data_IF_169555900177
#
_entry.id   IF_169555900177
#
_cell.length_a   1.000
_cell.length_b   1.000
_cell.length_c   1.000
_cell.angle_alpha   90.00
_cell.angle_beta   90.00
_cell.angle_gamma   90.00
#
_symmetry.space_group_name_H-M   'P 1'
#
loop_
_entity.id
_entity.type
_entity.pdbx_description
1 polymer ?
#
# COMPACT_ATOMS: atom_id res chain seq x y z
N UNK A 1 -27.71 -2.24 51.59
CA UNK A 1 -25.97 -2.24 51.59
C UNK A 1 -26.42 -3.92 51.21
N UNK A 2 -27.83 -4.59 50.52
CA UNK A 2 -28.07 -5.75 50.36
C UNK A 2 -27.99 -6.91 49.60
N UNK A 3 -28.30 -6.08 48.00
CA UNK A 3 -28.32 -7.04 46.88
C UNK A 3 -27.05 -7.33 45.93
N UNK A 4 -26.11 -6.25 46.33
CA UNK A 4 -24.82 -6.27 45.80
C UNK A 4 -23.74 -6.75 46.56
N UNK A 5 -24.00 -6.43 47.52
CA UNK A 5 -23.03 -7.76 48.76
C UNK A 5 -23.19 -9.24 48.32
N UNK A 6 -24.58 -9.59 47.96
CA UNK A 6 -24.50 -10.99 47.95
C UNK A 6 -24.33 -11.54 46.36
N UNK A 7 -24.44 -10.75 45.36
CA UNK A 7 -23.52 -11.25 44.50
C UNK A 7 -22.18 -11.35 44.29
N UNK A 8 -21.28 -10.64 45.45
CA UNK A 8 -19.86 -10.44 45.47
C UNK A 8 -19.62 -12.00 46.46
N UNK A 9 -20.74 -11.96 47.83
CA UNK A 9 -20.42 -13.69 48.25
C UNK A 9 -20.88 -14.72 47.19
N UNK A 10 -21.69 -14.49 46.05
CA UNK A 10 -21.88 -15.78 45.10
C UNK A 10 -20.93 -16.33 44.13
N UNK A 11 -19.90 -14.92 43.96
CA UNK A 11 -18.78 -15.44 43.10
C UNK A 11 -17.19 -15.71 43.83
N UNK A 12 -17.70 -15.10 45.22
CA UNK A 12 -16.44 -15.45 46.34
C UNK A 12 -17.29 -17.23 46.88
N UNK A 13 -17.70 -17.75 46.72
CA UNK A 13 -18.51 -18.95 46.62
C UNK A 13 -18.01 -19.33 45.39
N UNK A 14 -16.98 -20.09 45.19
CA UNK A 14 -16.41 -21.11 43.88
C UNK A 14 -17.16 -21.82 43.27
N UNK A 15 -17.83 -22.46 43.81
CA UNK A 15 -18.76 -23.56 43.07
C UNK A 15 -20.25 -23.34 42.39
N UNK A 16 -20.76 -22.63 43.52
CA UNK A 16 -21.69 -22.27 43.25
C UNK A 16 -22.00 -21.16 41.53
N UNK A 17 -21.01 -20.23 41.62
CA UNK A 17 -21.17 -19.60 40.47
C UNK A 17 -21.18 -20.43 38.97
N UNK A 18 -20.20 -21.16 38.99
CA UNK A 18 -19.73 -22.03 37.79
C UNK A 18 -20.82 -23.04 37.35
N UNK A 19 -21.58 -23.60 38.33
CA UNK A 19 -22.52 -24.29 37.88
C UNK A 19 -23.67 -23.58 37.37
N UNK A 20 -24.10 -22.34 37.82
CA UNK A 20 -25.05 -21.03 36.92
C UNK A 20 -24.38 -20.70 35.45
N UNK A 21 -23.45 -20.92 35.74
CA UNK A 21 -22.41 -20.10 33.90
C UNK A 21 -22.80 -21.48 33.33
N UNK A 22 -22.81 -23.07 33.58
CA UNK A 22 -23.14 -24.32 32.96
C UNK A 22 -24.62 -24.29 32.59
N UNK A 23 -25.46 -24.10 33.14
CA UNK A 23 -26.47 -24.32 32.74
C UNK A 23 -27.28 -22.91 31.77
N UNK A 24 -26.71 -21.80 32.22
CA UNK A 24 -27.35 -20.64 31.59
C UNK A 24 -26.85 -20.47 30.16
N UNK A 25 -25.78 -21.08 29.83
CA UNK A 25 -25.05 -21.10 28.84
C UNK A 25 -24.24 -19.60 28.87
N UNK A 26 -23.32 -19.74 27.53
CA UNK A 26 -22.63 -19.01 26.86
C UNK A 26 -22.54 -17.38 27.37
N UNK A 27 -23.97 -17.12 26.71
CA UNK A 27 -24.38 -15.86 26.73
C UNK A 27 -24.97 -15.46 28.25
N UNK A 28 -24.97 -16.45 28.96
CA UNK A 28 -25.38 -15.66 30.49
C UNK A 28 -24.19 -15.79 31.21
N UNK A 29 -23.01 -16.71 30.79
CA UNK A 29 -21.68 -16.71 31.72
C UNK A 29 -21.20 -15.30 31.08
N UNK A 30 -21.24 -14.93 29.80
CA UNK A 30 -20.84 -13.68 29.40
C UNK A 30 -20.97 -12.21 30.05
N UNK A 31 -22.01 -12.31 30.35
CA UNK A 31 -23.12 -11.01 31.32
C UNK A 31 -22.57 -11.58 32.70
N UNK A 32 -22.50 -12.48 33.32
CA UNK A 32 -21.96 -12.41 34.88
C UNK A 32 -20.59 -12.25 34.80
N UNK A 33 -19.72 -12.36 33.81
CA UNK A 33 -18.60 -12.00 33.47
C UNK A 33 -18.47 -10.21 33.39
N UNK A 34 -18.81 -10.03 32.71
CA UNK A 34 -19.02 -8.27 32.52
C UNK A 34 -19.25 -7.61 33.52
N UNK A 35 -20.89 -7.93 34.41
CA UNK A 35 -20.61 -7.55 35.91
C UNK A 35 -20.09 -7.67 36.62
N UNK A 36 -19.08 -8.90 37.03
CA UNK A 36 -17.76 -9.19 37.39
C UNK A 36 -16.84 -7.79 37.23
N UNK A 37 -16.11 -7.99 35.98
CA UNK A 37 -15.43 -6.85 35.90
C UNK A 37 -15.90 -5.71 35.87
N UNK A 38 -16.67 -4.86 36.02
CA UNK A 38 -17.03 -4.02 36.31
C UNK A 38 -16.93 -3.41 37.66
N UNK A 39 -16.98 -4.52 38.42
CA UNK A 39 -17.67 -4.16 39.55
C UNK A 39 -15.89 -4.46 39.97
N UNK A 40 -14.97 -5.74 39.60
CA UNK A 40 -13.43 -4.95 40.06
C UNK A 40 -12.74 -3.80 39.48
N UNK A 41 -12.93 -3.79 38.59
CA UNK A 41 -12.48 -2.32 38.07
C UNK A 41 -13.05 -1.62 39.07
N UNK A 42 -14.07 -1.09 39.11
CA UNK A 42 -14.78 0.06 40.34
C UNK A 42 -14.53 -0.09 41.54
N UNK A 43 -13.92 -1.44 41.95
CA UNK A 43 -13.41 -1.12 43.60
C UNK A 43 -13.79 -2.87 44.40
N UNK A 44 -14.70 -3.01 44.36
CA UNK A 44 -15.68 -3.74 44.59
C UNK A 44 -15.19 -5.50 44.92
N UNK A 45 -13.27 -6.10 44.69
CA UNK A 45 -13.02 -7.01 44.90
C UNK A 45 -11.47 -7.10 44.62
N UNK A 46 -10.72 -8.12 44.74
CA UNK A 46 -9.44 -8.52 44.70
C UNK A 46 -9.75 -9.20 42.93
N UNK A 47 -8.13 -8.89 42.62
CA UNK A 47 -8.14 -9.65 41.05
C UNK A 47 -7.25 -10.69 41.19
N UNK A 48 -6.69 -11.55 42.22
CA UNK A 48 -5.86 -12.05 42.64
C UNK A 48 -6.81 -13.77 41.97
N UNK A 49 -7.82 -13.49 42.28
CA UNK A 49 -8.67 -15.29 41.88
C UNK A 49 -9.13 -14.80 40.48
N UNK A 50 -8.57 -14.20 39.24
CA UNK A 50 -9.04 -14.15 37.94
C UNK A 50 -8.24 -15.00 37.58
N UNK A 51 -7.02 -15.44 37.57
CA UNK A 51 -5.84 -16.50 37.09
C UNK A 51 -6.61 -17.59 37.23
N UNK A 52 -7.09 -18.18 38.20
CA UNK A 52 -7.51 -19.73 38.60
C UNK A 52 -9.44 -19.24 38.18
N UNK A 53 -9.99 -18.63 37.81
CA UNK A 53 -11.57 -18.70 37.40
C UNK A 53 -11.17 -18.64 36.09
N UNK A 54 -10.30 -18.19 35.07
CA UNK A 54 -10.45 -17.91 33.86
C UNK A 54 -10.54 -18.83 33.24
N UNK A 55 -9.18 -20.04 33.31
CA UNK A 55 -9.39 -21.05 33.13
C UNK A 55 -10.33 -22.10 33.07
N UNK A 56 -10.91 -21.83 34.32
CA UNK A 56 -12.30 -22.93 34.60
C UNK A 56 -13.37 -22.67 34.02
N UNK A 57 -13.56 -21.01 33.71
CA UNK A 57 -14.41 -20.63 32.73
C UNK A 57 -14.57 -21.09 31.25
N UNK A 58 -13.27 -21.35 30.99
CA UNK A 58 -12.39 -21.50 29.38
C UNK A 58 -12.71 -23.04 29.48
N UNK A 59 -12.55 -23.66 30.23
CA UNK A 59 -12.65 -25.19 30.46
C UNK A 59 -14.03 -25.79 29.77
N UNK A 60 -14.70 -24.84 31.24
CA UNK A 60 -17.28 -25.16 30.98
C UNK A 60 -17.11 -24.46 29.44
N UNK A 61 -16.55 -24.45 28.44
CA UNK A 61 -16.79 -23.79 27.03
C UNK A 61 -16.15 -23.98 25.98
N UNK A 62 -15.04 -25.04 26.04
CA UNK A 62 -14.11 -25.36 25.18
C UNK A 62 -14.54 -25.82 23.86
N UNK A 63 -16.18 -26.13 23.79
CA UNK A 63 -16.55 -26.68 22.70
C UNK A 63 -17.61 -25.89 21.84
N UNK A 64 -17.37 -24.58 22.50
CA UNK A 64 -17.92 -23.52 22.22
C UNK A 64 -17.11 -22.48 21.25
N UNK A 65 -17.02 -22.41 19.88
CA UNK A 65 -16.04 -21.76 19.37
C UNK A 65 -16.58 -20.23 18.96
N UNK A 66 -17.24 -19.82 19.73
CA UNK A 66 -17.86 -18.60 19.68
C UNK A 66 -17.97 -17.92 21.26
N UNK A 67 -16.90 -18.73 22.30
CA UNK A 67 -17.18 -18.33 23.78
C UNK A 67 -15.84 -17.18 23.36
N UNK A 68 -14.59 -17.50 22.74
CA UNK A 68 -13.54 -16.56 23.04
C UNK A 68 -13.79 -15.31 22.48
N UNK A 69 -14.60 -15.53 20.87
CA UNK A 69 -15.12 -13.69 20.61
C UNK A 69 -16.06 -13.37 21.77
N UNK A 70 -17.01 -13.90 22.00
CA UNK A 70 -17.85 -12.87 22.88
C UNK A 70 -17.30 -12.76 24.33
N UNK A 71 -16.07 -13.31 24.79
CA UNK A 71 -15.56 -12.81 25.62
C UNK A 71 -14.98 -12.28 25.15
N UNK A 72 -13.90 -11.47 24.37
CA UNK A 72 -13.06 -10.57 23.89
C UNK A 72 -14.29 -9.31 23.64
N UNK A 73 -15.51 -9.10 22.99
CA UNK A 73 -16.45 -8.41 22.38
C UNK A 73 -16.45 -7.66 24.53
N UNK A 74 -16.44 -8.82 25.65
CA UNK A 74 -16.56 -7.93 26.94
C UNK A 74 -15.49 -6.97 27.40
N UNK A 75 -14.13 -7.44 27.12
CA UNK A 75 -13.30 -6.76 26.88
C UNK A 75 -12.81 -5.45 26.48
N UNK A 76 -13.62 -5.32 25.12
CA UNK A 76 -13.60 -4.86 24.16
C UNK A 76 -14.88 -3.67 24.35
N UNK A 77 -16.20 -3.99 25.02
CA UNK A 77 -17.21 -2.93 25.46
C UNK A 77 -16.30 -2.37 26.88
N UNK A 78 -15.61 -2.96 28.03
CA UNK A 78 -14.48 -2.19 28.98
C UNK A 78 -13.66 -1.38 28.67
N UNK A 79 -12.95 -1.42 27.54
CA UNK A 79 -11.89 -0.85 26.70
C UNK A 79 -12.28 0.55 26.80
N UNK A 80 -13.52 0.64 25.78
CA UNK A 80 -14.86 1.36 25.15
C UNK A 80 -14.94 2.37 26.45
N UNK A 81 -15.67 2.12 27.46
CA UNK A 81 -15.89 2.33 28.68
C UNK A 81 -14.85 3.18 29.32
N UNK A 82 -13.90 2.39 29.44
CA UNK A 82 -12.52 2.90 30.48
C UNK A 82 -12.02 4.02 29.63
N UNK A 83 -12.12 4.14 28.28
CA UNK A 83 -11.56 5.35 27.75
C UNK A 83 -12.28 6.65 28.40
N UNK A 84 -13.63 6.46 28.33
CA UNK A 84 -14.12 8.14 29.05
C UNK A 84 -14.18 8.07 30.88
N UNK A 85 -13.44 7.20 30.96
CA UNK A 85 -13.41 7.37 32.62
C UNK A 85 -12.08 8.16 32.84
N UNK A 86 -12.34 9.52 33.60
CA UNK A 86 -10.89 10.39 33.94
C UNK A 86 -10.88 9.87 35.23
N UNK A 87 -10.76 8.47 36.30
CA UNK A 87 -10.60 8.31 37.21
C UNK A 87 -9.45 7.39 36.88
N UNK A 88 -8.22 7.68 37.19
CA UNK A 88 -7.14 7.08 37.46
C UNK A 88 -7.23 5.38 38.26
N UNK A 89 -7.76 5.50 39.35
CA UNK A 89 -7.41 4.28 39.68
C UNK A 89 -8.55 3.07 39.05
N UNK A 90 -9.52 3.91 38.36
CA UNK A 90 -10.48 2.73 37.93
C UNK A 90 -9.70 2.31 36.59
N UNK A 91 -8.69 3.07 36.15
CA UNK A 91 -7.94 2.96 34.53
C UNK A 91 -7.10 1.60 34.76
N UNK A 92 -5.63 2.25 36.32
CA UNK A 92 -5.20 1.23 36.74
C UNK A 92 -5.84 0.03 36.81
N UNK A 93 -6.81 -0.12 37.55
CA UNK A 93 -7.65 -1.78 37.84
C UNK A 93 -8.19 -2.66 36.93
N UNK A 94 -8.32 -1.73 35.53
CA UNK A 94 -8.63 -2.20 34.08
C UNK A 94 -7.63 -2.27 33.71
N UNK A 95 -6.48 -1.99 33.57
CA UNK A 95 -4.88 -2.25 32.87
C UNK A 95 -4.56 -3.55 33.59
N UNK A 96 -4.76 -3.40 34.80
CA UNK A 96 -3.98 -5.18 35.81
C UNK A 96 -5.03 -6.01 35.28
N UNK A 97 -6.26 -5.76 35.09
CA UNK A 97 -7.72 -6.87 34.96
C UNK A 97 -7.20 -7.13 33.16
N UNK A 98 -7.01 -6.91 32.69
CA UNK A 98 -6.08 -7.29 31.35
C UNK A 98 -4.99 -7.82 31.40
N UNK A 99 -4.19 -7.55 32.16
CA UNK A 99 -2.65 -8.44 31.97
C UNK A 99 -3.06 -9.75 32.81
N UNK A 100 -4.31 -9.81 33.64
CA UNK A 100 -4.47 -11.38 33.87
C UNK A 100 -5.43 -12.26 32.62
N UNK A 101 -6.46 -11.36 31.94
CA UNK A 101 -6.60 -12.11 30.89
C UNK A 101 -5.84 -12.22 29.37
N UNK A 102 -4.92 -11.55 29.58
CA UNK A 102 -3.93 -11.82 28.26
C UNK A 102 -3.54 -13.00 28.14
N UNK A 103 -3.24 -14.03 29.16
CA UNK A 103 -2.62 -15.34 28.62
C UNK A 103 -4.02 -16.04 28.46
N UNK A 104 -5.11 -15.55 28.33
CA UNK A 104 -6.61 -16.83 27.99
C UNK A 104 -6.97 -16.54 27.02
N UNK A 105 -6.24 -15.42 25.82
CA UNK A 105 -7.03 -15.21 24.90
C UNK A 105 -5.87 -15.05 23.46
N UNK A 106 -6.38 -15.32 22.29
CA UNK A 106 -5.40 -15.21 21.33
C UNK A 106 -4.99 -13.69 21.53
N UNK A 107 -3.66 -13.48 21.21
CA UNK A 107 -2.99 -12.42 21.27
C UNK A 107 -3.53 -11.42 19.64
N UNK A 108 -3.23 -12.24 18.70
CA UNK A 108 -3.89 -11.35 17.47
C UNK A 108 -5.89 -11.01 17.37
N UNK A 109 -6.63 -11.65 18.32
CA UNK A 109 -7.78 -11.53 18.44
C UNK A 109 -7.60 -9.86 19.32
N UNK A 110 -6.91 -9.53 20.51
CA UNK A 110 -6.77 -8.92 21.41
C UNK A 110 -6.31 -7.24 20.66
N UNK A 111 -5.46 -7.63 19.39
CA UNK A 111 -4.86 -6.48 18.58
C UNK A 111 -5.79 -6.54 17.39
N UNK A 112 -6.76 -7.07 17.24
CA UNK A 112 -8.05 -6.45 16.57
C UNK A 112 -9.12 -5.61 17.36
N UNK A 113 -9.21 -5.62 18.22
CA UNK A 113 -10.22 -5.38 19.09
C UNK A 113 -10.08 -4.12 19.73
N UNK A 114 -8.95 -4.02 20.64
CA UNK A 114 -8.58 -3.19 21.62
C UNK A 114 -8.28 -1.80 21.14
N UNK A 115 -8.20 -0.52 21.60
CA UNK A 115 -7.70 0.34 21.36
C UNK A 115 -5.97 0.66 21.60
N UNK A 116 -5.53 1.45 20.84
CA UNK A 116 -4.04 1.38 20.57
C UNK A 116 -3.17 1.84 21.94
N UNK A 117 -4.11 2.75 22.38
CA UNK A 117 -3.37 2.93 24.21
C UNK A 117 -3.43 2.05 24.57
N UNK A 118 -4.39 1.17 24.83
CA UNK A 118 -4.34 -0.13 25.60
C UNK A 118 -3.50 -1.06 25.14
N UNK A 119 -3.41 -1.40 23.54
CA UNK A 119 -2.37 -2.39 22.92
C UNK A 119 -0.79 -1.81 23.59
N UNK A 120 -0.56 -0.56 23.87
CA UNK A 120 0.70 -0.29 23.63
C UNK A 120 0.81 -0.39 25.65
N UNK A 121 -0.17 -0.47 26.06
CA UNK A 121 -0.47 -0.49 28.12
C UNK A 121 0.07 -1.86 27.98
N UNK A 122 -0.60 -2.94 27.15
CA UNK A 122 -0.34 -4.50 27.52
C UNK A 122 1.01 -4.70 26.43
N UNK A 123 1.64 -4.04 26.10
CA UNK A 123 3.27 -4.34 25.03
C UNK A 123 2.85 -5.20 23.87
N UNK A 124 1.55 -4.98 23.63
CA UNK A 124 1.24 -5.60 22.21
C UNK A 124 1.54 -4.74 21.04
N UNK A 125 2.24 -3.47 21.25
CA UNK A 125 2.49 -2.64 20.09
C UNK A 125 3.77 -2.05 21.03
N UNK A 126 4.91 -1.54 20.22
CA UNK A 126 6.07 -1.04 20.84
C UNK A 126 5.93 0.62 21.36
N UNK A 127 5.06 1.36 20.39
CA UNK A 127 4.81 2.64 20.45
C UNK A 127 3.53 3.01 19.48
N UNK A 128 2.23 3.16 20.15
CA UNK A 128 1.12 4.35 19.67
C UNK A 128 1.94 5.13 18.36
N UNK A 129 2.30 6.01 18.50
CA UNK A 129 3.44 6.72 17.71
C UNK A 129 3.42 6.05 16.09
N UNK A 130 3.92 4.86 16.68
CA UNK A 130 4.91 4.51 15.13
C UNK A 130 3.95 3.34 14.56
N UNK A 131 2.79 3.08 15.25
CA UNK A 131 1.83 2.39 15.06
C UNK A 131 0.84 3.20 14.08
N UNK A 132 0.78 4.10 14.73
CA UNK A 132 -0.41 5.05 14.02
C UNK A 132 0.23 5.55 12.49
N UNK A 133 1.58 5.74 12.46
CA UNK A 133 2.31 6.11 11.57
C UNK A 133 2.27 4.80 10.21
N UNK A 134 2.51 3.44 10.64
CA UNK A 134 2.28 2.85 9.91
C UNK A 134 0.82 2.33 9.47
N UNK A 135 -0.10 2.48 10.20
CA UNK A 135 -1.48 2.33 9.88
C UNK A 135 -1.69 3.73 8.75
N UNK A 136 -0.99 4.82 8.39
CA UNK A 136 -1.46 5.66 7.61
C UNK A 136 -1.01 5.25 6.63
N UNK A 137 0.31 4.84 6.36
CA UNK A 137 1.39 4.74 5.32
C UNK A 137 0.75 3.71 4.43
N UNK A 138 0.39 2.60 5.60
CA UNK A 138 -0.53 1.16 4.67
C UNK A 138 -1.97 1.72 4.32
N UNK A 139 -2.46 2.34 4.54
CA UNK A 139 -4.03 2.46 4.10
C UNK A 139 -3.87 3.47 2.95
N UNK A 140 -3.00 4.37 3.23
CA UNK A 140 -2.37 5.81 1.94
C UNK A 140 -2.09 4.79 0.57
N UNK A 141 -1.21 3.64 1.06
CA UNK A 141 -1.09 2.94 -0.15
C UNK A 141 -2.13 1.96 -0.85
N UNK A 142 -2.89 1.50 0.46
CA UNK A 142 -4.19 0.78 -0.06
C UNK A 142 -4.96 1.54 -0.97
N UNK A 143 -5.09 2.49 -0.55
CA UNK A 143 -5.88 3.34 -1.25
C UNK A 143 -5.46 4.50 -2.32
N UNK A 144 -4.27 5.14 -2.44
CA UNK A 144 -4.70 5.75 -3.37
C UNK A 144 -3.04 5.16 -4.31
N UNK A 145 -2.41 4.15 -4.02
CA UNK A 145 -1.55 3.98 -5.17
C UNK A 145 -2.15 3.01 -6.05
N UNK A 146 -1.93 3.34 -7.79
CA UNK A 146 -2.80 3.12 -8.57
C UNK A 146 -1.65 1.81 -8.64
N UNK A 147 -2.14 0.16 -8.93
CA UNK A 147 -1.64 -0.68 -9.19
C UNK A 147 -0.87 -0.49 -10.45
N UNK A 148 -0.12 -0.04 -11.35
CA UNK A 148 0.88 0.07 -12.72
C UNK A 148 2.10 -0.59 -12.23
N UNK A 149 2.15 -1.60 -13.44
CA UNK A 149 3.42 -2.28 -13.60
C UNK A 149 4.47 -1.42 -14.19
N UNK A 150 5.62 -0.85 -14.09
CA UNK A 150 6.45 -0.56 -14.67
C UNK A 150 7.42 -0.86 -14.99
N UNK A 151 8.22 -2.30 -14.68
CA UNK A 151 8.93 -3.38 -15.21
C UNK A 151 8.38 -4.07 -15.82
N UNK A 152 8.97 -4.19 -17.07
CA UNK A 152 8.69 -5.63 -17.94
C UNK A 152 8.42 -6.82 -17.10
N UNK A 153 9.75 -7.23 -15.94
CA UNK A 153 9.23 -8.24 -15.31
C UNK A 153 8.14 -8.15 -14.20
N UNK A 154 7.42 -7.22 -14.31
CA UNK A 154 6.59 -7.27 -13.03
C UNK A 154 5.15 -7.94 -14.07
N UNK A 155 4.72 -7.61 -15.18
CA UNK A 155 3.86 -8.16 -16.22
C UNK A 155 4.12 -8.08 -17.16
N UNK A 156 5.22 -9.51 -17.83
CA UNK A 156 5.79 -10.31 -18.83
C UNK A 156 4.93 -10.15 -19.82
N UNK A 157 3.40 -10.67 -19.68
CA UNK A 157 2.49 -11.23 -20.73
C UNK A 157 1.76 -9.51 -21.72
N UNK A 158 1.51 -8.79 -20.65
CA UNK A 158 1.38 -7.47 -21.38
C UNK A 158 2.06 -7.15 -21.86
N UNK A 159 3.39 -6.80 -21.42
CA UNK A 159 4.61 -6.39 -22.12
C UNK A 159 4.82 -6.87 -23.55
N UNK A 160 5.24 -8.00 -23.81
CA UNK A 160 5.40 -8.94 -24.52
C UNK A 160 4.16 -9.06 -25.83
N UNK A 161 2.99 -8.87 -25.39
CA UNK A 161 2.10 -8.20 -26.19
C UNK A 161 1.99 -7.04 -27.07
N UNK A 162 2.29 -6.31 -25.86
CA UNK A 162 2.42 -4.48 -26.39
C UNK A 162 3.55 -4.69 -27.70
N UNK A 163 4.82 -4.80 -27.12
CA UNK A 163 5.85 -4.96 -28.09
C UNK A 163 5.68 -5.86 -28.97
N UNK A 164 5.09 -7.11 -29.34
CA UNK A 164 4.93 -7.76 -30.66
C UNK A 164 3.81 -6.74 -31.92
N UNK A 165 2.44 -6.37 -30.78
CA UNK A 165 1.63 -5.41 -31.41
C UNK A 165 2.66 -4.34 -32.03
N UNK A 166 3.31 -3.75 -31.49
CA UNK A 166 4.36 -2.33 -31.87
C UNK A 166 5.14 -2.83 -33.18
N UNK A 167 5.76 -3.93 -32.62
CA UNK A 167 6.56 -4.20 -33.86
C UNK A 167 6.23 -4.80 -35.12
N UNK A 168 4.60 -5.20 -34.92
CA UNK A 168 4.61 -6.03 -36.31
C UNK A 168 3.35 -4.82 -37.35
N UNK A 169 2.78 -3.92 -36.23
CA UNK A 169 2.29 -3.15 -36.56
C UNK A 169 1.11 -3.58 -38.19
N UNK A 170 0.33 -4.50 -38.13
CA UNK A 170 -0.66 -4.73 -38.97
C UNK A 170 -1.64 -3.93 -39.33
N UNK A 171 -2.03 -2.86 -40.13
CA UNK A 171 -2.55 -2.11 -40.63
C UNK A 171 -2.95 -0.68 -40.16
N UNK A 172 -3.88 -0.29 -40.18
CA UNK A 172 -4.03 0.85 -39.82
C UNK A 172 -3.72 1.78 -38.15
N UNK A 173 -2.45 2.96 -38.23
CA UNK A 173 -2.22 3.24 -36.58
C UNK A 173 -3.20 3.34 -35.76
N UNK A 174 -4.45 4.07 -36.05
CA UNK A 174 -5.46 3.73 -35.07
C UNK A 174 -6.30 2.43 -34.24
N UNK A 175 -6.11 1.57 -35.07
CA UNK A 175 -6.43 0.10 -34.98
C UNK A 175 -5.16 -0.36 -33.41
N UNK A 176 -3.91 0.12 -34.53
CA UNK A 176 -3.00 -0.53 -33.18
C UNK A 176 -2.87 0.60 -31.88
N UNK A 177 -3.26 1.44 -31.98
CA UNK A 177 -3.32 2.28 -30.94
C UNK A 177 -4.53 2.05 -29.74
N UNK A 178 -5.86 1.79 -30.48
CA UNK A 178 -7.00 1.03 -29.73
C UNK A 178 -6.25 -0.16 -29.11
N UNK A 179 -5.25 -1.19 -29.76
CA UNK A 179 -4.89 -2.29 -29.04
C UNK A 179 -3.49 -2.03 -28.00
N UNK A 180 -2.85 -1.04 -27.78
CA UNK A 180 -2.22 -0.68 -27.31
C UNK A 180 -2.95 -0.16 -25.86
N UNK A 181 -4.02 0.82 -26.08
CA UNK A 181 -4.97 1.19 -25.18
C UNK A 181 -5.02 -0.27 -24.64
N UNK A 182 -6.04 -0.75 -24.77
CA UNK A 182 -6.78 -2.36 -23.88
C UNK A 182 -5.29 -2.99 -23.41
N UNK A 183 -4.64 -2.48 -24.31
CA UNK A 183 -3.36 -3.61 -22.74
C UNK A 183 -2.66 -2.79 -21.49
N UNK A 184 -3.03 -1.61 -22.07
CA UNK A 184 -2.63 -0.81 -20.65
C UNK A 184 -3.68 -0.76 -20.00
N UNK A 185 -5.12 -1.03 -20.14
CA UNK A 185 -6.43 -1.33 -19.28
C UNK A 185 -6.53 -2.46 -18.73
N UNK A 186 -6.11 -3.51 -19.60
CA UNK A 186 -6.14 -5.30 -19.14
C UNK A 186 -5.02 -5.75 -18.20
N UNK A 187 -3.89 -4.94 -18.82
CA UNK A 187 -2.60 -5.46 -17.94
C UNK A 187 -2.10 -4.42 -16.66
N UNK A 188 -2.93 -3.10 -16.49
CA UNK A 188 -2.29 -2.09 -15.75
C UNK A 188 -0.79 -1.94 -15.99
N UNK A 189 -0.39 -1.71 -17.46
CA UNK A 189 0.74 -1.42 -17.65
C UNK A 189 1.02 0.27 -17.44
N UNK A 190 2.03 0.57 -17.11
CA UNK A 190 2.53 1.68 -16.64
C UNK A 190 2.74 2.79 -18.24
N UNK A 191 2.02 3.77 -18.41
CA UNK A 191 1.93 4.57 -19.59
C UNK A 191 3.25 4.91 -19.75
N UNK A 192 4.31 5.68 -19.01
CA UNK A 192 5.41 6.26 -19.36
C UNK A 192 6.18 5.16 -19.90
N UNK A 193 6.47 3.86 -19.23
CA UNK A 193 6.80 2.72 -20.22
C UNK A 193 6.12 2.16 -20.86
N UNK A 194 5.26 2.20 -21.41
CA UNK A 194 4.38 1.94 -22.79
C UNK A 194 4.81 3.25 -23.72
N UNK A 195 4.93 4.31 -23.88
CA UNK A 195 5.96 5.66 -24.13
C UNK A 195 7.12 5.66 -24.42
N UNK A 196 7.67 4.86 -23.79
CA UNK A 196 9.15 4.50 -23.65
C UNK A 196 9.33 3.22 -25.11
N UNK A 197 8.41 2.23 -24.99
CA UNK A 197 8.57 1.13 -25.87
C UNK A 197 7.76 1.97 -27.04
N UNK A 198 7.54 2.63 -27.16
CA UNK A 198 6.64 3.61 -28.23
C UNK A 198 7.69 3.87 -29.26
N UNK A 199 8.35 4.89 -28.46
CA UNK A 199 9.87 5.15 -28.74
C UNK A 199 10.93 3.97 -29.38
N UNK A 200 11.05 3.53 -28.67
CA UNK A 200 11.84 1.90 -29.31
C UNK A 200 11.49 1.40 -30.36
N UNK A 201 10.20 1.71 -30.68
CA UNK A 201 9.67 0.48 -31.75
C UNK A 201 9.95 1.36 -32.70
N UNK A 202 9.69 3.08 -33.11
CA UNK A 202 9.81 3.72 -33.65
C UNK A 202 11.82 3.67 -34.28
N UNK A 203 12.67 3.64 -33.50
CA UNK A 203 13.74 3.16 -33.46
C UNK A 203 14.47 1.80 -34.09
N UNK A 204 13.91 1.04 -34.07
CA UNK A 204 14.37 -0.32 -34.38
C UNK A 204 13.53 -0.19 -36.08
N UNK A 205 12.57 0.50 -36.39
CA UNK A 205 11.99 0.61 -37.41
C UNK A 205 12.45 1.62 -38.65
N UNK A 206 13.16 0.88 -39.52
CA UNK A 206 13.87 2.55 -40.71
C UNK A 206 12.48 3.23 -41.14
N UNK A 207 11.40 2.64 -41.38
CA UNK A 207 10.66 2.85 -42.61
C UNK A 207 9.28 3.80 -41.55
N UNK A 208 9.50 3.59 -40.73
CA UNK A 208 8.41 4.44 -39.17
C UNK A 208 7.81 5.75 -39.24
N UNK A 209 8.62 6.67 -39.64
CA UNK A 209 8.82 8.51 -39.69
C UNK A 209 7.68 9.28 -38.76
N UNK A 210 6.90 8.75 -40.08
CA UNK A 210 5.79 9.40 -40.65
C UNK A 210 4.55 8.35 -39.46
N UNK A 211 4.90 7.14 -39.18
CA UNK A 211 4.05 6.80 -38.87
C UNK A 211 3.95 6.43 -37.17
N UNK A 212 4.87 6.97 -36.49
CA UNK A 212 5.51 7.09 -35.36
C UNK A 212 4.73 8.45 -34.66
N UNK A 213 4.93 9.49 -35.47
CA UNK A 213 4.24 10.62 -35.45
C UNK A 213 2.74 10.70 -34.95
N UNK A 214 2.57 9.79 -35.77
CA UNK A 214 0.54 9.67 -35.85
C UNK A 214 0.23 9.35 -34.55
N UNK A 215 1.31 7.93 -34.30
CA UNK A 215 1.11 6.71 -32.98
C UNK A 215 1.10 8.17 -31.69
N UNK A 216 1.81 8.48 -31.56
CA UNK A 216 2.56 9.84 -30.24
C UNK A 216 1.41 10.56 -30.27
N UNK A 217 0.92 11.26 -31.44
CA UNK A 217 -0.19 12.42 -31.69
C UNK A 217 -1.29 11.35 -30.52
N UNK A 218 -1.79 10.24 -30.90
CA UNK A 218 -2.93 9.82 -30.88
C UNK A 218 -2.76 8.89 -29.32
N UNK A 219 -1.71 9.30 -28.78
CA UNK A 219 -1.67 8.48 -27.69
C UNK A 219 -1.51 9.58 -26.45
N UNK A 220 -1.13 10.44 -27.19
CA UNK A 220 -1.25 12.66 -26.51
C UNK A 220 -0.45 12.01 -25.07
N UNK A 221 0.91 11.80 -25.55
CA UNK A 221 1.58 12.18 -23.82
C UNK A 221 2.02 13.65 -23.54
N UNK A 222 2.27 13.80 -21.99
CA UNK A 222 2.34 15.52 -22.30
C UNK A 222 3.84 15.51 -22.46
N UNK A 223 3.95 16.89 -23.25
CA UNK A 223 5.43 17.27 -23.85
C UNK A 223 6.42 17.29 -23.65
N UNK A 224 6.40 17.88 -21.91
CA UNK A 224 7.75 17.34 -21.00
C UNK A 224 8.20 16.12 -20.85
N UNK A 225 7.21 15.65 -20.68
CA UNK A 225 7.09 13.57 -20.38
C UNK A 225 7.86 12.97 -21.34
N UNK A 226 7.27 13.23 -22.46
CA UNK A 226 7.91 12.52 -23.76
C UNK A 226 9.26 12.79 -23.81
N UNK A 227 9.72 14.95 -23.28
CA UNK A 227 11.05 14.90 -23.49
C UNK A 227 12.18 14.15 -23.05
N UNK A 228 11.49 14.14 -21.64
CA UNK A 228 12.23 13.56 -20.67
C UNK A 228 12.42 12.35 -20.74
N UNK A 229 11.43 11.33 -21.20
CA UNK A 229 12.20 9.98 -21.34
C UNK A 229 12.88 10.11 -22.47
N UNK A 230 12.52 11.03 -23.63
CA UNK A 230 13.54 10.43 -24.72
C UNK A 230 14.80 10.70 -24.53
N UNK A 231 15.11 11.62 -23.81
CA UNK A 231 16.27 12.22 -22.61
C UNK A 231 16.84 11.32 -21.95
N UNK A 232 15.75 10.22 -21.27
CA UNK A 232 16.88 9.82 -20.45
C UNK A 232 17.25 8.42 -21.78
N UNK A 233 17.14 8.28 -22.93
CA UNK A 233 17.42 7.31 -23.95
C UNK A 233 19.32 7.80 -23.48
N UNK A 234 18.98 9.27 -24.45
CA UNK A 234 20.37 9.71 -25.06
C UNK A 234 21.57 8.95 -23.35
N UNK A 235 20.99 9.22 -22.15
CA UNK A 235 21.99 8.68 -20.97
C UNK A 235 22.82 7.38 -21.17
N UNK A 236 22.00 6.52 -21.34
CA UNK A 236 21.99 4.75 -21.17
C UNK A 236 22.84 4.78 -22.39
N UNK A 237 22.62 5.41 -23.64
CA UNK A 237 24.03 5.52 -24.53
C UNK A 237 25.63 6.03 -24.46
N UNK A 238 25.75 6.71 -23.18
CA UNK A 238 26.87 6.93 -22.52
C UNK A 238 27.96 6.53 -22.02
N UNK A 239 28.06 5.13 -21.52
CA UNK A 239 29.31 4.03 -21.20
C UNK A 239 30.43 4.21 -22.37
N UNK A 240 31.49 4.56 -21.52
CA UNK A 240 33.06 5.08 -22.32
C UNK A 240 33.23 3.91 -22.95
N UNK A 241 33.00 4.88 -24.16
CA UNK A 241 33.23 3.85 -25.58
C UNK A 241 31.86 3.07 -26.56
N UNK A 242 30.63 3.68 -26.19
CA UNK A 242 29.43 3.45 -26.45
C UNK A 242 29.23 4.63 -27.69
N UNK A 243 28.70 4.71 -28.77
CA UNK A 243 28.79 5.62 -29.84
C UNK A 243 27.02 5.84 -29.56
N UNK A 244 26.38 6.70 -29.29
CA UNK A 244 24.87 6.99 -29.45
C UNK A 244 24.48 6.72 -31.00
N UNK A 245 23.65 5.81 -31.03
CA UNK A 245 22.86 5.48 -32.22
C UNK A 245 22.20 6.31 -33.19
N UNK A 246 22.52 6.09 -34.71
CA UNK A 246 22.34 7.07 -35.59
C UNK A 246 20.63 7.17 -35.64
N UNK A 247 19.73 5.83 -35.03
CA UNK A 247 18.31 6.24 -35.14
C UNK A 247 18.16 6.57 -34.09
N UNK A 248 18.79 6.75 -32.96
CA UNK A 248 17.97 7.85 -31.73
C UNK A 248 18.05 9.70 -31.93
N UNK A 249 19.08 9.47 -32.72
CA UNK A 249 18.96 11.12 -33.28
C UNK A 249 17.69 11.38 -34.39
N UNK A 250 17.98 10.43 -34.97
CA UNK A 250 16.71 10.35 -36.35
C UNK A 250 15.37 10.80 -35.51
N UNK A 251 14.81 9.73 -34.40
CA UNK A 251 13.69 10.16 -33.84
C UNK A 251 14.02 11.72 -33.43
N UNK A 252 14.89 11.92 -32.79
CA UNK A 252 14.60 13.39 -32.05
C UNK A 252 14.47 14.13 -32.68
N UNK A 253 14.89 14.37 -33.75
CA UNK A 253 14.69 14.92 -35.30
C UNK A 253 13.36 15.09 -35.82
N UNK A 254 12.45 13.93 -36.05
CA UNK A 254 11.39 13.67 -36.30
C UNK A 254 10.76 14.56 -35.56
N UNK A 255 10.49 14.06 -33.98
CA UNK A 255 9.53 14.62 -33.10
C UNK A 255 10.07 16.11 -32.92
N UNK A 256 11.58 16.63 -33.25
CA UNK A 256 11.48 17.98 -33.17
C UNK A 256 11.24 19.02 -34.08
N UNK A 257 11.18 18.54 -35.39
CA UNK A 257 10.36 18.99 -36.60
C UNK A 257 8.62 19.08 -36.72
N UNK A 258 8.21 17.93 -35.94
CA UNK A 258 7.05 17.67 -35.51
C UNK A 258 6.15 18.44 -33.99
N UNK A 259 7.16 19.36 -33.23
CA UNK A 259 6.96 20.10 -32.22
C UNK A 259 6.48 19.78 -31.52
N UNK A 260 6.47 18.29 -31.39
CA UNK A 260 6.18 17.04 -30.23
C UNK A 260 7.07 17.12 -28.95
N UNK A 261 8.55 17.60 -29.07
CA UNK A 261 9.19 17.73 -28.11
C UNK A 261 9.82 18.96 -28.24
N UNK A 262 10.32 19.44 -26.94
CA UNK A 262 11.40 20.29 -26.54
C UNK A 262 12.60 20.96 -26.87
N UNK A 263 13.20 21.11 -27.30
CA UNK A 263 14.64 21.31 -28.03
C UNK A 263 15.25 22.03 -26.68
N UNK A 264 14.88 22.95 -25.54
CA UNK A 264 16.26 23.56 -24.34
C UNK A 264 15.43 22.23 -23.15
N UNK A 265 14.86 21.93 -23.02
CA UNK A 265 14.35 20.40 -22.59
C UNK A 265 15.68 19.29 -22.87
N UNK A 266 15.70 18.74 -24.20
CA UNK A 266 16.22 18.26 -24.77
C UNK A 266 17.47 18.00 -24.33
N UNK A 267 18.25 19.66 -25.23
CA UNK A 267 19.35 19.95 -24.84
C UNK A 267 20.02 20.10 -23.34
N UNK A 268 19.07 20.33 -22.47
CA UNK A 268 19.51 19.94 -21.24
C UNK A 268 20.13 18.58 -20.77
N UNK A 269 19.40 17.34 -21.42
CA UNK A 269 19.86 15.84 -21.12
C UNK A 269 20.80 15.87 -22.07
N UNK A 270 21.26 15.91 -23.14
CA UNK A 270 22.35 15.87 -24.19
C UNK A 270 23.79 16.88 -23.59
N UNK A 271 23.51 17.65 -22.83
CA UNK A 271 24.52 18.92 -22.57
C UNK A 271 25.41 18.63 -21.28
N UNK A 272 24.68 18.14 -20.37
CA UNK A 272 25.60 17.73 -19.33
C UNK A 272 27.14 16.52 -19.71
N UNK A 273 27.58 16.62 -20.81
CA UNK A 273 28.67 16.21 -21.12
C UNK A 273 29.19 16.44 -22.68
N UNK A 274 28.81 17.58 -23.46
CA UNK A 274 29.45 18.27 -24.23
C UNK A 274 30.87 18.58 -24.23
N UNK A 275 31.10 18.36 -23.36
CA UNK A 275 32.53 19.06 -22.99
C UNK A 275 33.65 17.89 -23.73
N UNK A 276 33.45 17.19 -24.65
CA UNK A 276 34.49 16.23 -24.91
C UNK A 276 33.66 16.35 -26.83
N UNK A 277 33.57 17.04 -27.13
CA UNK A 277 32.72 17.71 -28.68
C UNK A 277 33.17 18.35 -29.37
N UNK A 278 33.73 19.72 -28.14
CA UNK A 278 34.17 20.53 -29.05
C UNK A 278 35.35 20.77 -29.62
N UNK A 279 36.24 19.54 -29.45
CA UNK A 279 37.16 19.52 -30.48
C UNK A 279 36.94 19.10 -31.88
N UNK A 280 35.67 18.50 -32.30
CA UNK A 280 35.11 17.68 -33.19
C UNK A 280 34.40 18.72 -34.24
N UNK A 281 34.54 18.97 -35.58
CA UNK A 281 33.83 19.54 -36.53
C UNK A 281 32.30 19.29 -36.91
N UNK A 282 32.33 18.53 -36.04
CA UNK A 282 30.66 18.02 -35.91
C UNK A 282 29.30 18.77 -35.27
N UNK A 283 29.80 19.76 -34.72
CA UNK A 283 28.78 20.60 -33.66
C UNK A 283 28.38 21.68 -35.02
N UNK A 284 29.14 21.66 -35.86
CA UNK A 284 28.08 22.35 -36.67
C UNK A 284 27.23 21.69 -37.32
N UNK A 285 27.04 20.36 -37.88
CA UNK A 285 25.92 20.05 -38.71
C UNK A 285 24.94 19.66 -38.01
N UNK A 286 25.01 19.29 -36.08
CA UNK A 286 23.88 19.59 -35.84
C UNK A 286 22.62 20.44 -35.45
N UNK A 287 23.77 21.92 -35.30
CA UNK A 287 22.67 22.95 -34.68
C UNK A 287 22.06 23.95 -36.32
N UNK A 288 23.65 23.61 -37.07
CA UNK A 288 23.49 24.32 -38.66
C UNK A 288 22.43 23.27 -39.90
N UNK A 289 21.83 22.12 -38.93
CA UNK A 289 20.84 21.62 -40.22
C UNK A 289 19.48 21.85 -39.55
N UNK A 290 19.22 21.78 -38.45
CA UNK A 290 18.40 22.26 -37.47
C UNK A 290 17.64 23.82 -37.18
N UNK A 291 18.97 24.68 -37.68
CA UNK A 291 18.26 25.98 -37.30
C UNK A 291 18.13 26.27 -39.15
N UNK A 292 18.05 26.13 -39.83
CA UNK A 292 17.42 26.55 -41.41
C UNK A 292 16.72 25.65 -41.87
N UNK A 293 15.93 24.89 -41.33
CA UNK A 293 14.94 24.12 -41.84
C UNK A 293 13.48 24.78 -41.28
N UNK A 294 13.59 25.94 -40.63
CA UNK A 294 12.04 26.17 -39.50
C UNK A 294 12.44 27.94 -39.66
N UNK A 295 12.60 28.22 -41.13
CA UNK A 295 11.86 29.41 -41.35
C UNK A 295 11.35 29.17 -42.45
#
# INVERSE_FOLDING_TARGET
MTAARLLCLSFLSYPRSLTKCKEGGTTHCTKLLLDLFIKLINGDGKLDFLPKLLPEVAKLFQDDNMFESKFLDILWILDSAVVDVNLEAVRDRYFRLLHLCKPHVNPALLMERLSEDTLENLSLIQSKQQFQTRYVRTKTRLFFKQQKFNLLREENEGYAKLITELAQTKGPVDAVMIQVRSLIGYFDLDPNRVLDLILDAGEFRENMGTSIVKLIRLYNPDKLDLTHILGHKFHFDQDPGSVTPSSLYRIAAVLLANGLINLDVLYGHVSLHWTFFVSGHSMLIFVHFFRHDVC
#
